data_IF_740825465529
#
_entry.id   IF_740825465529
#
_cell.length_a   1.000
_cell.length_b   1.000
_cell.length_c   1.000
_cell.angle_alpha   90.00
_cell.angle_beta   90.00
_cell.angle_gamma   90.00
#
_symmetry.space_group_name_H-M   'P 1'
#
loop_
_entity.id
_entity.type
_entity.pdbx_description
1 polymer ?
#
# COMPACT_ATOMS: atom_id res chain seq x y z
N UNK A 1 0.61 -43.57 -8.52
CA UNK A 1 -0.03 -41.86 -8.31
C UNK A 1 0.51 -41.71 -7.47
N UNK A 2 0.21 -40.05 -8.38
CA UNK A 2 1.30 -38.45 -7.29
C UNK A 2 0.22 -38.66 -6.28
N UNK A 3 0.98 -37.96 -4.94
CA UNK A 3 0.57 -37.64 -4.06
C UNK A 3 -0.25 -36.81 -4.30
N UNK A 4 -1.05 -36.10 -3.55
CA UNK A 4 -1.58 -34.78 -3.77
C UNK A 4 -0.57 -33.83 -2.88
N UNK A 5 -0.53 -32.72 -3.32
CA UNK A 5 0.43 -31.59 -2.44
C UNK A 5 -0.47 -31.06 -1.06
N UNK A 6 -2.16 -31.02 -0.74
CA UNK A 6 -3.02 -30.88 -0.43
C UNK A 6 -3.94 -31.60 0.28
N UNK A 7 -4.17 -31.87 1.43
CA UNK A 7 -4.96 -32.82 2.27
C UNK A 7 -6.51 -32.38 2.15
N UNK A 8 -7.57 -33.10 3.06
CA UNK A 8 -8.36 -32.75 2.76
C UNK A 8 -9.11 -31.53 3.77
N UNK A 9 -7.96 -31.30 4.89
CA UNK A 9 -8.11 -29.85 5.18
C UNK A 9 -7.62 -28.75 5.03
N UNK A 10 -6.95 -28.97 3.72
CA UNK A 10 -6.10 -28.04 3.05
C UNK A 10 -4.72 -27.79 3.49
N UNK A 11 -3.96 -28.58 4.37
CA UNK A 11 -2.66 -28.38 4.43
C UNK A 11 -1.87 -28.66 3.39
N UNK A 12 -0.99 -27.83 2.94
CA UNK A 12 0.20 -28.54 2.12
C UNK A 12 1.11 -28.94 2.78
N UNK A 13 1.43 -30.62 2.17
CA UNK A 13 2.00 -31.37 2.87
C UNK A 13 4.03 -30.31 2.09
N UNK A 14 4.74 -31.01 3.11
CA UNK A 14 6.23 -30.44 2.93
C UNK A 14 6.73 -30.92 1.54
N UNK A 15 7.39 -29.75 0.89
CA UNK A 15 8.44 -30.31 -0.15
C UNK A 15 9.13 -31.03 -0.41
N UNK A 16 9.44 -31.82 -1.27
CA UNK A 16 9.99 -32.50 -1.74
C UNK A 16 11.15 -32.74 -2.19
N UNK A 17 12.29 -33.15 -2.61
CA UNK A 17 13.29 -32.71 -3.67
C UNK A 17 12.93 -33.32 -4.69
N UNK A 18 11.70 -34.27 -5.01
CA UNK A 18 11.27 -34.61 -6.38
C UNK A 18 10.37 -33.41 -6.97
N UNK A 19 9.23 -32.76 -5.95
CA UNK A 19 8.94 -31.81 -6.30
C UNK A 19 9.85 -30.28 -6.76
N UNK A 20 11.46 -30.45 -6.12
CA UNK A 20 12.09 -28.94 -6.36
C UNK A 20 12.52 -29.47 -8.01
N UNK A 21 12.57 -30.31 -7.65
CA UNK A 21 13.22 -31.00 -9.16
C UNK A 21 12.57 -30.79 -10.84
N UNK A 22 11.26 -30.48 -10.42
CA UNK A 22 10.24 -30.17 -11.54
C UNK A 22 9.82 -29.21 -11.69
N UNK A 23 10.29 -27.95 -10.67
CA UNK A 23 10.28 -26.70 -10.96
C UNK A 23 10.92 -25.99 -12.18
N UNK A 24 10.27 -25.10 -12.62
CA UNK A 24 10.83 -24.61 -14.51
C UNK A 24 10.98 -23.13 -14.05
N UNK A 25 11.48 -22.26 -14.88
CA UNK A 25 11.34 -20.89 -14.94
C UNK A 25 10.31 -20.70 -15.50
N UNK A 26 9.99 -19.21 -14.37
CA UNK A 26 8.48 -18.84 -14.27
C UNK A 26 8.54 -18.11 -16.35
N UNK A 27 9.37 -17.77 -16.99
CA UNK A 27 9.25 -17.79 -18.55
C UNK A 27 8.97 -18.77 -19.23
N UNK A 28 9.28 -20.40 -19.07
CA UNK A 28 8.53 -21.37 -19.82
C UNK A 28 7.47 -21.73 -18.86
N UNK A 29 7.09 -21.79 -17.67
CA UNK A 29 5.83 -22.19 -16.85
C UNK A 29 4.58 -21.48 -17.38
N UNK A 30 4.81 -20.09 -17.26
CA UNK A 30 3.72 -19.35 -17.33
C UNK A 30 3.60 -17.89 -18.77
N UNK A 31 2.08 -18.09 -19.85
CA UNK A 31 2.06 -17.14 -20.66
C UNK A 31 2.44 -16.17 -20.55
N UNK A 32 2.97 -15.44 -21.56
CA UNK A 32 3.53 -13.55 -21.19
C UNK A 32 2.35 -12.83 -20.46
N UNK A 33 1.42 -12.81 -20.67
CA UNK A 33 0.35 -12.04 -20.09
C UNK A 33 0.59 -11.87 -18.89
N UNK A 34 0.91 -13.35 -18.33
CA UNK A 34 0.99 -13.20 -16.76
C UNK A 34 2.14 -12.96 -16.20
N UNK A 35 2.97 -13.51 -17.31
CA UNK A 35 4.70 -13.03 -16.89
C UNK A 35 4.76 -11.57 -16.20
N UNK A 36 3.97 -10.67 -16.90
CA UNK A 36 4.06 -9.45 -17.15
C UNK A 36 3.06 -8.43 -15.87
N UNK A 37 2.20 -9.32 -15.58
CA UNK A 37 1.65 -9.30 -13.70
C UNK A 37 2.34 -8.91 -12.70
N UNK A 38 3.39 -9.80 -12.70
CA UNK A 38 4.27 -10.57 -11.53
C UNK A 38 5.15 -9.80 -11.51
N UNK A 39 4.85 -8.88 -10.32
CA UNK A 39 6.42 -7.81 -9.89
C UNK A 39 5.58 -6.55 -10.47
N UNK A 40 4.61 -5.85 -10.99
CA UNK A 40 4.12 -4.54 -11.36
C UNK A 40 3.36 -4.45 -9.93
N UNK A 41 4.01 -3.44 -9.11
CA UNK A 41 3.19 -2.62 -8.23
C UNK A 41 2.26 -2.08 -8.92
N UNK A 42 1.10 -2.02 -7.73
CA UNK A 42 0.16 -1.77 -8.27
C UNK A 42 -0.08 -0.48 -8.50
N UNK A 43 -1.29 0.15 -8.73
CA UNK A 43 -1.31 1.88 -9.68
C UNK A 43 -1.80 2.20 -7.79
N UNK A 44 -1.25 3.36 -7.30
CA UNK A 44 -0.87 3.64 -6.07
C UNK A 44 -2.84 4.44 -6.05
N UNK A 45 -3.55 3.06 -5.19
CA UNK A 45 -4.42 3.77 -4.82
C UNK A 45 -5.12 4.76 -4.07
N UNK A 46 -4.36 5.69 -3.38
CA UNK A 46 -4.06 6.80 -2.91
C UNK A 46 -3.66 7.95 -4.04
N UNK A 47 -4.65 9.26 -4.11
CA UNK A 47 -3.81 10.44 -4.69
C UNK A 47 -2.60 11.05 -4.00
N UNK A 48 -2.10 11.26 -4.98
CA UNK A 48 -0.60 11.66 -4.53
C UNK A 48 -0.88 12.74 -3.47
N UNK A 49 -0.36 13.18 -2.67
CA UNK A 49 0.02 14.27 -2.08
C UNK A 49 0.44 15.47 -2.59
N UNK A 50 0.02 16.34 -2.60
CA UNK A 50 0.71 17.50 -3.34
C UNK A 50 1.68 18.45 -2.76
N UNK A 51 2.91 18.24 -3.64
CA UNK A 51 3.86 19.14 -2.46
C UNK A 51 3.97 21.11 -2.69
N UNK A 52 3.02 21.68 -1.63
CA UNK A 52 3.27 23.00 -1.98
C UNK A 52 3.21 23.50 -0.58
N UNK A 53 3.86 24.93 -1.32
CA UNK A 53 4.75 25.73 0.19
C UNK A 53 3.68 26.46 0.43
N UNK A 54 3.27 26.62 1.61
CA UNK A 54 2.79 27.31 2.46
C UNK A 54 3.33 27.50 3.56
N UNK A 55 2.76 29.21 3.98
CA UNK A 55 3.73 30.23 5.34
C UNK A 55 2.71 29.85 6.45
N UNK A 56 3.04 29.01 7.55
CA UNK A 56 2.24 29.33 8.70
C UNK A 56 3.12 29.68 9.91
N UNK A 57 2.11 30.48 10.40
CA UNK A 57 2.81 31.10 11.92
C UNK A 57 3.80 30.21 12.94
N UNK A 58 4.75 31.06 13.50
CA UNK A 58 6.12 29.93 14.07
C UNK A 58 5.27 29.42 15.23
N UNK A 59 4.45 29.76 15.81
CA UNK A 59 4.06 28.80 17.07
C UNK A 59 3.20 27.50 17.00
N UNK A 60 2.35 27.38 15.38
CA UNK A 60 1.58 26.73 14.98
C UNK A 60 2.80 25.51 14.38
N UNK A 61 3.81 25.72 13.55
CA UNK A 61 5.14 25.24 13.42
C UNK A 61 6.19 24.42 14.35
N UNK A 62 5.84 25.21 15.57
CA UNK A 62 6.39 24.96 16.70
C UNK A 62 6.18 23.64 17.31
N UNK A 63 4.67 24.43 17.68
CA UNK A 63 3.48 23.03 18.31
C UNK A 63 4.08 21.66 17.65
N UNK A 64 3.73 21.45 16.19
CA UNK A 64 4.20 20.32 15.86
C UNK A 64 5.60 19.72 15.48
N UNK A 65 6.01 20.65 15.52
CA UNK A 65 7.47 20.22 15.37
C UNK A 65 8.01 19.73 17.05
N UNK A 66 7.54 20.04 18.25
CA UNK A 66 7.78 19.53 19.14
C UNK A 66 6.99 18.29 19.87
N UNK A 67 6.25 17.51 18.77
CA UNK A 67 5.94 16.33 18.64
C UNK A 67 6.57 15.24 18.07
N UNK A 68 7.68 15.36 17.31
CA UNK A 68 8.84 14.92 16.96
C UNK A 68 7.99 14.35 15.40
N UNK A 69 8.42 13.31 15.27
CA UNK A 69 8.78 12.01 14.04
C UNK A 69 7.01 12.19 13.69
N UNK A 70 6.76 12.84 12.53
CA UNK A 70 5.48 12.71 11.41
C UNK A 70 4.68 14.18 11.92
N UNK A 71 5.20 15.51 12.42
CA UNK A 71 4.77 15.96 12.36
C UNK A 71 3.81 17.10 10.77
N UNK A 72 4.37 16.61 9.94
CA UNK A 72 4.22 17.09 8.76
C UNK A 72 2.77 16.69 8.40
N UNK A 73 2.41 14.97 8.94
CA UNK A 73 1.47 14.37 8.79
C UNK A 73 0.24 14.83 9.78
N UNK A 74 0.58 15.14 10.54
CA UNK A 74 -0.42 15.87 11.58
C UNK A 74 -0.93 17.10 11.64
N UNK A 75 -0.09 18.19 11.01
CA UNK A 75 -0.35 19.32 10.53
C UNK A 75 -1.72 19.02 9.31
N UNK A 76 -1.11 17.88 8.10
CA UNK A 76 -2.21 17.60 7.48
C UNK A 76 -3.53 16.73 7.78
N UNK A 77 -3.80 16.28 8.98
CA UNK A 77 -4.84 15.34 9.45
C UNK A 77 -5.35 16.88 10.29
N UNK A 78 -4.96 17.76 10.81
CA UNK A 78 -5.65 18.72 11.86
C UNK A 78 -6.41 19.69 10.29
N UNK A 79 -5.62 20.16 9.11
CA UNK A 79 -6.01 20.59 8.12
C UNK A 79 -7.23 19.81 7.87
N UNK A 80 -7.41 18.48 7.36
CA UNK A 80 -8.42 18.06 7.53
C UNK A 80 -9.27 18.31 8.19
N UNK A 81 -9.34 17.99 9.32
CA UNK A 81 -10.25 18.29 9.79
C UNK A 81 -10.83 19.42 10.43
N UNK A 82 -10.14 20.25 9.89
CA UNK A 82 -10.73 21.77 10.38
C UNK A 82 -11.98 21.85 8.78
N UNK A 83 -11.24 21.17 7.58
CA UNK A 83 -12.23 21.02 6.62
C UNK A 83 -13.49 20.57 6.69
N UNK A 84 -13.63 19.40 7.52
CA UNK A 84 -14.82 18.33 7.44
C UNK A 84 -15.63 19.29 8.57
N UNK A 85 -14.74 19.79 9.72
CA UNK A 85 -15.60 20.55 10.59
C UNK A 85 -16.51 22.13 10.01
N UNK A 86 -16.03 22.60 9.24
CA UNK A 86 -16.31 24.26 8.89
C UNK A 86 -16.94 24.22 7.33
N UNK A 87 -16.18 23.09 6.30
CA UNK A 87 -16.70 22.99 5.53
C UNK A 87 -17.83 22.66 4.44
N UNK A 88 -18.78 22.03 5.49
CA UNK A 88 -19.92 21.89 5.51
C UNK A 88 -20.90 23.19 4.45
N UNK A 89 -20.60 24.50 5.30
CA UNK A 89 -21.47 25.19 4.91
C UNK A 89 -21.07 26.52 3.42
N UNK A 90 -20.15 25.86 2.50
CA UNK A 90 -20.02 26.85 1.11
C UNK A 90 -20.29 25.68 0.04
N UNK A 91 -20.54 24.74 0.10
CA UNK A 91 -21.22 23.86 -1.12
C UNK A 91 -22.43 23.15 -0.94
N UNK A 92 -23.64 24.01 -1.22
CA UNK A 92 -24.96 23.95 -2.04
C UNK A 92 -25.11 24.31 -3.66
N UNK A 93 -25.81 23.08 -4.39
CA UNK A 93 -25.74 23.12 -5.93
C UNK A 93 -26.85 24.53 -5.68
#
# INVERSE_FOLDING_TARGET
>A
MKTPLTDEDGEVRELTDDDVSRMRPLREALPEALQRSIGQRGRQRRPAKVKTSIRLSPEVVEHFRAEGHGWQSRIDQALKQYIQEHGQGKNRP
#
